data_IF_944599393935
#
_entry.id   IF_944599393935
#
_cell.length_a   1.000
_cell.length_b   1.000
_cell.length_c   1.000
_cell.angle_alpha   90.00
_cell.angle_beta   90.00
_cell.angle_gamma   90.00
#
_symmetry.space_group_name_H-M   'P 1'
#
loop_
_entity.id
_entity.type
_entity.pdbx_description
1 polymer ?
#
# COMPACT_ATOMS: atom_id res chain seq x y z
N UNK A 1 -9.42 1.99 22.35
CA UNK A 1 -8.89 2.58 23.26
C UNK A 1 -8.00 3.92 22.49
N UNK A 2 -6.76 3.54 22.21
CA UNK A 2 -5.79 4.46 21.69
C UNK A 2 -6.88 5.06 20.54
N UNK A 3 -7.46 5.06 19.66
CA UNK A 3 -7.83 5.58 18.67
C UNK A 3 -8.90 6.63 19.26
N UNK A 4 -9.29 6.47 20.05
CA UNK A 4 -10.82 6.99 20.72
C UNK A 4 -10.10 8.17 21.31
N UNK A 5 -9.05 7.99 22.43
CA UNK A 5 -7.88 9.20 22.96
C UNK A 5 -7.54 9.85 22.01
N UNK A 6 -7.05 9.20 20.56
CA UNK A 6 -6.12 10.55 19.59
C UNK A 6 -7.56 11.20 18.76
N UNK A 7 -8.82 10.62 18.77
CA UNK A 7 -9.86 11.21 17.82
C UNK A 7 -10.07 12.71 18.81
N UNK A 8 -10.14 12.38 20.25
CA UNK A 8 -10.94 13.10 21.40
C UNK A 8 -9.71 14.39 21.26
N UNK A 9 -8.81 14.00 21.08
CA UNK A 9 -7.33 14.92 20.78
C UNK A 9 -6.57 14.84 22.24
N UNK A 10 -6.82 14.05 22.78
CA UNK A 10 -5.67 13.32 24.36
C UNK A 10 -3.85 13.50 23.86
N UNK A 11 -4.04 13.23 22.08
CA UNK A 11 -2.24 13.43 21.94
C UNK A 11 -2.32 14.02 20.73
N UNK A 12 -1.38 14.48 20.26
CA UNK A 12 -1.32 14.93 18.69
C UNK A 12 -0.99 14.08 17.65
N UNK A 13 0.04 13.72 17.96
CA UNK A 13 1.39 12.29 17.44
C UNK A 13 0.21 10.77 17.44
N UNK A 14 0.25 10.43 16.01
CA UNK A 14 -0.14 9.04 15.76
C UNK A 14 0.62 8.08 15.07
N UNK A 15 1.28 7.57 15.43
CA UNK A 15 1.94 6.03 14.55
C UNK A 15 1.42 5.20 14.16
N UNK A 16 1.43 5.13 13.34
CA UNK A 16 0.34 3.63 12.85
C UNK A 16 1.03 3.20 11.47
N UNK A 17 0.83 1.71 11.50
CA UNK A 17 0.69 1.13 9.80
C UNK A 17 -0.11 1.43 9.19
N UNK A 18 0.01 0.63 8.16
CA UNK A 18 -0.77 1.10 7.14
C UNK A 18 -2.85 0.05 7.24
N UNK A 19 -2.29 -0.35 8.13
CA UNK A 19 -3.85 -1.18 8.59
C UNK A 19 -4.67 -0.18 9.36
N UNK A 20 -3.94 0.75 10.30
CA UNK A 20 -4.91 1.93 10.81
C UNK A 20 -5.87 2.70 10.06
N UNK A 21 -5.54 2.56 8.52
CA UNK A 21 -6.09 3.40 7.71
C UNK A 21 -7.78 2.61 7.42
N UNK A 22 -8.57 1.70 7.65
CA UNK A 22 -9.66 1.53 7.61
C UNK A 22 -10.26 1.74 8.87
N UNK A 23 -11.25 2.43 8.36
CA UNK A 23 -12.42 3.15 9.19
C UNK A 23 -12.09 4.24 10.45
N UNK A 24 -11.02 4.71 10.45
CA UNK A 24 -10.59 5.72 11.10
C UNK A 24 -10.97 7.78 10.50
N UNK A 25 -12.04 7.81 10.91
CA UNK A 25 -11.89 9.32 10.93
C UNK A 25 -11.40 10.29 11.91
N UNK A 26 -10.59 11.44 11.38
CA UNK A 26 -10.44 12.30 12.42
C UNK A 26 -9.99 13.73 11.13
N UNK A 27 -10.80 14.47 11.19
CA UNK A 27 -11.10 15.71 10.72
C UNK A 27 -9.92 16.78 10.39
N UNK A 28 -9.09 17.19 11.53
CA UNK A 28 -8.40 17.82 11.85
C UNK A 28 -6.83 17.57 11.95
N UNK A 29 -6.19 16.14 10.96
CA UNK A 29 -5.02 15.66 10.83
C UNK A 29 -4.50 16.78 9.86
N UNK A 30 -3.49 17.62 10.43
CA UNK A 30 -2.50 18.68 9.53
C UNK A 30 -1.22 18.35 8.78
N UNK A 31 -0.79 17.43 9.19
CA UNK A 31 0.07 16.64 8.17
C UNK A 31 0.36 15.03 8.55
N UNK A 32 0.51 14.59 7.40
CA UNK A 32 0.64 13.02 6.79
C UNK A 32 2.19 12.58 6.74
N UNK A 33 2.85 11.96 7.65
CA UNK A 33 4.12 11.98 7.54
C UNK A 33 4.05 10.26 6.67
N UNK A 34 4.86 10.00 5.74
CA UNK A 34 5.43 8.73 5.33
C UNK A 34 6.80 8.96 5.41
N UNK A 35 7.52 7.51 6.35
CA UNK A 35 8.64 7.14 6.56
C UNK A 35 9.01 6.07 5.62
N UNK A 36 8.37 5.74 4.76
CA UNK A 36 8.21 4.66 3.33
C UNK A 36 7.83 5.47 2.14
N UNK A 37 7.80 4.47 1.20
CA UNK A 37 7.46 5.13 -0.32
C UNK A 37 6.21 4.29 -0.38
N UNK A 38 5.20 4.53 -0.32
CA UNK A 38 3.92 3.52 -0.93
C UNK A 38 4.06 3.37 -2.42
N UNK A 39 3.42 2.16 -2.55
CA UNK A 39 4.13 1.03 -3.57
C UNK A 39 3.45 1.40 -4.92
N UNK A 40 2.32 2.42 -5.25
CA UNK A 40 1.88 3.09 -6.09
C UNK A 40 0.57 4.31 -5.51
N UNK A 41 0.41 4.84 -6.39
CA UNK A 41 -0.21 6.40 -6.41
C UNK A 41 -1.41 6.23 -5.65
N UNK A 42 -2.51 4.89 -5.75
CA UNK A 42 -3.67 4.65 -5.12
C UNK A 42 -3.13 4.81 -3.44
N UNK A 43 -1.99 4.34 -3.24
CA UNK A 43 -2.14 3.76 -1.67
C UNK A 43 -1.80 5.41 -1.09
N UNK A 44 -0.71 5.80 -1.93
CA UNK A 44 0.08 7.24 -1.53
C UNK A 44 -1.33 8.46 -1.27
N UNK A 45 -2.41 8.14 -2.31
CA UNK A 45 -3.43 8.87 -2.14
C UNK A 45 -4.40 8.35 -0.91
N UNK A 46 -4.49 7.35 -0.49
CA UNK A 46 -5.19 7.22 0.42
C UNK A 46 -4.62 7.07 1.49
N UNK A 47 -3.24 7.27 1.49
CA UNK A 47 -2.90 7.50 2.85
C UNK A 47 -2.73 9.35 3.20
N UNK A 48 -2.19 9.80 2.42
CA UNK A 48 -2.50 11.40 2.26
C UNK A 48 -4.00 11.70 2.51
N UNK A 49 -5.33 11.37 1.64
CA UNK A 49 -6.55 11.38 2.08
C UNK A 49 -6.90 11.46 3.37
N UNK A 50 -6.24 10.77 4.14
CA UNK A 50 -6.44 11.08 5.83
C UNK A 50 -6.43 12.88 6.16
N UNK A 51 -5.49 13.55 5.78
CA UNK A 51 -5.51 14.76 6.35
C UNK A 51 -6.54 15.90 5.68
N UNK A 52 -6.66 16.80 6.38
CA UNK A 52 -7.88 17.99 5.62
C UNK A 52 -9.08 18.00 5.48
N UNK A 53 -9.70 16.96 6.11
CA UNK A 53 -10.80 16.19 6.00
C UNK A 53 -11.76 17.43 6.60
N UNK A 54 -11.27 18.21 7.18
CA UNK A 54 -12.40 19.40 7.71
C UNK A 54 -12.57 21.06 6.12
N UNK A 55 -11.92 20.18 5.36
CA UNK A 55 -11.51 21.61 4.70
C UNK A 55 -10.41 22.22 4.36
N UNK A 56 -9.89 22.19 5.80
CA UNK A 56 -8.43 23.62 5.79
C UNK A 56 -7.24 22.17 5.17
N UNK A 57 -6.31 22.89 5.12
CA UNK A 57 -5.05 22.58 4.41
C UNK A 57 -4.51 21.71 4.94
N UNK A 58 -3.50 20.65 4.55
CA UNK A 58 -2.82 19.48 4.89
C UNK A 58 -1.65 19.69 4.45
N UNK A 59 -0.40 19.14 5.13
CA UNK A 59 0.36 18.71 4.35
C UNK A 59 0.73 17.05 4.36
N UNK A 60 1.47 16.87 3.15
CA UNK A 60 1.63 15.13 2.92
C UNK A 60 3.05 15.29 2.54
N UNK A 61 4.21 14.48 3.24
CA UNK A 61 5.27 14.76 3.26
C UNK A 61 5.67 12.86 3.36
N UNK A 62 6.64 12.63 2.24
CA UNK A 62 7.70 11.32 2.09
C UNK A 62 8.81 11.65 2.13
N UNK A 63 9.47 10.94 3.31
CA UNK A 63 10.79 10.89 3.77
C UNK A 63 11.48 9.52 3.36
N UNK A 64 12.28 9.47 2.59
CA UNK A 64 13.09 8.47 1.64
C UNK A 64 14.60 8.72 1.60
N UNK A 65 14.89 7.16 1.36
CA UNK A 65 16.75 7.39 1.16
C UNK A 65 16.26 6.27 -0.24
N UNK A 66 17.56 6.17 -1.21
CA UNK A 66 18.04 5.61 -2.11
C UNK A 66 17.75 4.38 -1.85
N UNK A 67 18.01 3.86 -0.42
CA UNK A 67 17.68 2.32 -0.38
C UNK A 67 16.16 1.87 0.12
N UNK A 68 15.83 3.20 0.58
CA UNK A 68 13.65 2.96 0.44
C UNK A 68 13.41 2.67 -0.83
N UNK A 69 13.87 3.63 -1.88
CA UNK A 69 13.59 3.32 -3.13
C UNK A 69 13.90 1.44 -3.68
N UNK A 70 14.66 1.08 -3.33
CA UNK A 70 14.99 -0.40 -3.89
C UNK A 70 14.80 -1.15 -2.67
N UNK A 71 14.17 -1.26 -1.46
CA UNK A 71 13.49 -1.69 -0.60
C UNK A 71 12.21 -1.59 -1.22
N UNK A 72 11.34 -0.82 -1.40
CA UNK A 72 10.14 -0.49 -2.20
C UNK A 72 9.86 -1.06 -3.08
N UNK A 73 10.84 -1.31 -4.30
CA UNK A 73 11.18 -1.99 -5.49
C UNK A 73 11.30 -3.20 -5.20
N UNK A 74 11.72 -4.14 -4.20
CA UNK A 74 11.83 -5.33 -4.04
C UNK A 74 10.61 -5.78 -3.26
N UNK A 75 9.60 -5.37 -2.22
CA UNK A 75 8.56 -5.59 -2.16
C UNK A 75 7.79 -5.64 -3.25
N UNK A 76 7.50 -4.86 -3.89
CA UNK A 76 6.79 -4.82 -5.25
C UNK A 76 6.96 -5.87 -6.06
N UNK A 77 7.56 -6.19 -6.14
CA UNK A 77 8.60 -7.46 -7.15
C UNK A 77 8.69 -8.95 -6.49
N UNK A 78 8.19 -8.91 -5.36
CA UNK A 78 8.11 -9.66 -4.77
C UNK A 78 6.19 -10.69 -5.14
N UNK A 79 6.41 -11.17 -6.31
CA UNK A 79 5.50 -12.04 -7.18
C UNK A 79 5.89 -13.25 -7.51
N UNK A 80 4.65 -14.17 -6.72
CA UNK A 80 4.75 -15.78 -7.05
C UNK A 80 5.37 -16.09 -8.58
N UNK A 81 6.12 -17.10 -8.77
CA UNK A 81 6.65 -16.97 -10.19
C UNK A 81 5.14 -18.59 -10.27
N UNK A 82 5.12 -18.25 -11.90
CA UNK A 82 4.14 -19.06 -12.70
C UNK A 82 3.73 -20.55 -12.30
N UNK A 83 4.95 -21.21 -11.96
CA UNK A 83 5.80 -22.48 -11.68
C UNK A 83 4.98 -22.89 -10.55
N UNK A 84 5.48 -21.68 -9.11
CA UNK A 84 4.48 -22.15 -8.08
C UNK A 84 3.08 -21.85 -7.99
N UNK A 85 2.49 -20.77 -8.90
CA UNK A 85 1.05 -20.52 -8.93
C UNK A 85 0.12 -21.55 -9.27
N UNK A 86 0.67 -22.54 -10.59
CA UNK A 86 0.54 -24.09 -11.02
C UNK A 86 0.36 -24.66 -10.04
N UNK A 87 1.74 -24.93 -9.56
CA UNK A 87 1.72 -26.12 -8.67
C UNK A 87 0.69 -25.97 -7.76
N UNK A 88 0.53 -24.63 -7.09
CA UNK A 88 -0.58 -24.11 -5.86
C UNK A 88 -1.84 -24.66 -6.36
N UNK A 89 -2.41 -24.32 -7.68
CA UNK A 89 -3.65 -24.28 -8.19
C UNK A 89 -3.83 -25.64 -8.34
N UNK A 90 -3.01 -26.77 -9.20
CA UNK A 90 -3.29 -27.89 -9.16
C UNK A 90 -3.21 -29.17 -8.36
N UNK A 91 -2.23 -28.54 -6.67
CA UNK A 91 -2.26 -29.02 -5.66
C UNK A 91 -3.86 -28.96 -5.05
N UNK A 92 -4.13 -27.80 -5.21
CA UNK A 92 -6.12 -28.00 -4.36
C UNK A 92 -7.01 -28.59 -5.46
N UNK A 93 -6.64 -28.14 -6.68
CA UNK A 93 -7.34 -29.15 -7.47
C UNK A 93 -7.61 -30.67 -7.86
N UNK A 94 -6.58 -31.20 -7.28
CA UNK A 94 -5.90 -32.56 -7.33
C UNK A 94 -6.09 -33.29 -5.70
N UNK A 95 -6.46 -32.35 -5.05
CA UNK A 95 -7.01 -32.84 -3.59
C UNK A 95 -7.68 -33.98 -3.20
N UNK A 96 -8.05 -34.72 -2.34
CA UNK A 96 -8.69 -35.48 -2.08
C UNK A 96 -10.04 -34.78 -1.52
N UNK A 97 -9.63 -33.93 -0.89
CA UNK A 97 -10.73 -32.69 -0.38
C UNK A 97 -11.28 -31.85 -1.62
N UNK A 98 -10.80 -31.73 -2.51
CA UNK A 98 -11.95 -31.01 -3.67
C UNK A 98 -12.58 -31.43 -3.97
N UNK A 99 -14.05 -31.44 -4.36
CA UNK A 99 -15.46 -32.37 -4.60
C UNK A 99 -16.11 -31.49 -6.16
N UNK A 100 -15.67 -32.20 -6.93
CA UNK A 100 -16.50 -32.18 -8.50
C UNK A 100 -17.92 -31.72 -8.16
N UNK A 101 -18.52 -30.73 -8.50
CA UNK A 101 -20.08 -30.68 -8.64
C UNK A 101 -20.89 -30.62 -10.36
N UNK A 102 -21.56 -30.19 -10.27
CA UNK A 102 -22.69 -29.96 -11.91
C UNK A 102 -21.74 -28.43 -12.03
N UNK A 103 -21.64 -29.03 -13.42
CA UNK A 103 -21.77 -27.61 -14.25
C UNK A 103 -20.09 -26.94 -14.66
N UNK A 104 -18.85 -27.73 -14.40
CA UNK A 104 -17.54 -27.15 -14.30
C UNK A 104 -17.37 -26.00 -12.63
N UNK A 105 -18.56 -26.50 -11.65
CA UNK A 105 -18.30 -26.42 -9.79
C UNK A 105 -17.78 -27.20 -9.63
N UNK A 106 -16.63 -26.52 -8.66
CA UNK A 106 -15.92 -27.55 -7.51
C UNK A 106 -15.66 -26.77 -6.34
N UNK A 107 -15.72 -27.51 -5.74
CA UNK A 107 -15.60 -27.06 -3.59
C UNK A 107 -14.35 -27.06 -3.65
N UNK A 108 -13.36 -26.27 -3.29
CA UNK A 108 -11.89 -26.33 -3.35
C UNK A 108 -11.64 -25.61 -2.29
N UNK A 109 -10.70 -26.62 -0.94
CA UNK A 109 -10.15 -26.27 0.06
C UNK A 109 -8.69 -25.94 0.14
N UNK A 110 -9.01 -24.48 0.34
CA UNK A 110 -7.57 -24.04 0.96
C UNK A 110 -6.25 -24.42 1.58
N UNK A 111 -7.01 -25.48 2.39
CA UNK A 111 -6.04 -26.25 3.23
C UNK A 111 -5.35 -27.41 2.88
N UNK A 112 -4.67 -27.38 1.94
CA UNK A 112 -3.55 -28.48 0.96
C UNK A 112 -2.32 -27.73 0.58
N UNK A 113 -1.48 -28.52 1.18
CA UNK A 113 -0.24 -28.22 1.32
C UNK A 113 0.04 -28.30 -0.41
N UNK A 114 0.94 -27.38 -0.77
CA UNK A 114 1.32 -27.14 -2.18
C UNK A 114 2.63 -28.06 -2.95
N UNK A 115 1.99 -28.68 -3.61
CA UNK A 115 2.98 -29.82 -4.38
C UNK A 115 3.62 -29.15 -5.45
N UNK A 116 5.34 -28.65 -5.76
CA UNK A 116 5.98 -28.28 -6.98
C UNK A 116 6.24 -29.49 -8.11
N UNK A 117 7.00 -30.53 -7.09
CA UNK A 117 7.15 -31.27 -8.06
C UNK A 117 7.12 -33.23 -7.23
N UNK A 118 6.86 -33.79 -8.02
CA UNK A 118 6.52 -35.53 -8.14
C UNK A 118 6.79 -35.96 -6.48
N UNK A 119 8.70 -35.59 -6.44
CA UNK A 119 8.96 -36.19 -5.55
C UNK A 119 8.94 -35.57 -4.43
N UNK A 120 8.15 -34.61 -3.59
CA UNK A 120 8.20 -34.29 -2.56
C UNK A 120 7.24 -35.17 -1.57
N UNK A 121 8.04 -35.38 -0.72
CA UNK A 121 7.46 -36.14 0.58
C UNK A 121 6.05 -35.72 1.14
N UNK A 122 5.12 -36.19 1.52
CA UNK A 122 4.20 -35.67 2.50
C UNK A 122 4.24 -34.59 3.89
N UNK A 123 5.26 -33.90 4.01
CA UNK A 123 4.81 -32.97 5.09
C UNK A 123 3.53 -32.98 5.60
N UNK A 124 2.72 -33.58 6.81
CA UNK A 124 1.14 -33.19 7.22
C UNK A 124 0.82 -31.81 7.65
N UNK A 125 1.71 -31.10 7.59
CA UNK A 125 1.91 -29.76 8.73
C UNK A 125 1.80 -28.50 7.69
N UNK A 126 0.42 -28.33 6.95
CA UNK A 126 0.12 -26.74 6.43
C UNK A 126 0.46 -25.67 7.26
N UNK A 127 1.53 -24.74 6.59
CA UNK A 127 1.28 -23.07 7.37
C UNK A 127 0.23 -22.17 7.26
N UNK A 128 0.15 -21.58 8.18
CA UNK A 128 -0.75 -19.93 7.83
C UNK A 128 -0.39 -19.17 6.17
N UNK A 129 1.36 -19.28 6.05
CA UNK A 129 1.37 -18.75 4.72
C UNK A 129 0.71 -19.67 3.38
N UNK A 130 1.40 -20.77 3.76
CA UNK A 130 0.96 -21.61 2.63
C UNK A 130 -0.93 -21.19 2.07
N UNK A 131 -1.41 -21.47 2.84
CA UNK A 131 -2.92 -21.14 3.11
C UNK A 131 -3.32 -19.49 2.64
N UNK A 132 -2.57 -18.59 3.02
CA UNK A 132 -2.55 -17.58 2.34
C UNK A 132 -2.28 -17.19 1.02
N UNK A 133 -1.50 -17.69 0.49
CA UNK A 133 -1.04 -18.34 -0.88
C UNK A 133 -1.63 -18.61 -1.75
N UNK A 134 -2.59 -20.08 -1.50
CA UNK A 134 -3.54 -20.89 -1.36
C UNK A 134 -4.95 -19.79 -2.23
N UNK A 135 -4.96 -18.91 -1.00
CA UNK A 135 -6.19 -18.00 -1.17
C UNK A 135 -6.35 -16.84 -1.94
N UNK A 136 -4.12 -16.43 -2.17
CA UNK A 136 -4.32 -15.75 -3.36
C UNK A 136 -4.23 -16.53 -4.62
N UNK A 137 -3.90 -17.43 -5.10
CA UNK A 137 -3.79 -18.44 -6.32
C UNK A 137 -5.63 -18.10 -6.37
N UNK A 138 -6.46 -18.30 -5.66
CA UNK A 138 -7.65 -18.37 -6.44
C UNK A 138 -8.54 -16.98 -6.61
N UNK A 139 -7.86 -16.02 -5.85
CA UNK A 139 -8.09 -14.88 -6.25
C UNK A 139 -7.60 -14.35 -7.56
N UNK A 140 -6.71 -14.58 -7.36
CA UNK A 140 -5.49 -13.78 -8.55
C UNK A 140 -6.62 -14.71 -10.12
N UNK A 141 -7.39 -15.97 -9.99
CA UNK A 141 -7.18 -16.36 -11.04
C UNK A 141 -9.24 -15.91 -11.45
N UNK A 142 -9.32 -15.61 -10.49
CA UNK A 142 -11.07 -14.95 -10.28
C UNK A 142 -10.41 -13.52 -11.19
N UNK A 143 -9.68 -13.01 -10.44
CA UNK A 143 -9.66 -11.74 -11.44
C UNK A 143 -9.50 -11.26 -12.65
N UNK A 144 -8.65 -12.40 -13.14
CA UNK A 144 -8.12 -12.92 -14.52
C UNK A 144 -9.45 -13.16 -14.88
N UNK A 145 -10.39 -13.54 -15.08
CA UNK A 145 -11.85 -14.47 -15.43
C UNK A 145 -11.66 -15.99 -15.91
N UNK A 146 -10.60 -16.78 -15.13
CA UNK A 146 -10.38 -17.57 -15.04
C UNK A 146 -11.16 -18.70 -15.09
N UNK A 147 -12.10 -18.29 -13.26
CA UNK A 147 -13.07 -18.60 -12.36
C UNK A 147 -14.00 -17.91 -12.06
N UNK A 148 -14.98 -17.93 -11.23
CA UNK A 148 -16.02 -17.63 -10.82
C UNK A 148 -15.99 -18.16 -9.43
N UNK A 149 -16.02 -16.98 -8.27
CA UNK A 149 -15.94 -17.19 -6.87
C UNK A 149 -17.80 -17.49 -6.52
N UNK A 150 -18.81 -18.34 -6.44
CA UNK A 150 -20.20 -18.64 -6.54
C UNK A 150 -20.25 -18.41 -4.74
N UNK A 151 -19.19 -18.97 -4.07
CA UNK A 151 -19.78 -18.70 -2.70
C UNK A 151 -18.84 -19.06 -2.33
N UNK A 152 -18.03 -18.88 -0.96
CA UNK A 152 -17.29 -19.16 0.15
C UNK A 152 -18.04 -19.36 1.26
N UNK A 153 -17.58 -20.28 1.84
CA UNK A 153 -18.05 -21.14 3.29
C UNK A 153 -17.02 -20.88 4.60
N UNK A 154 -17.09 -20.78 5.70
CA UNK A 154 -15.91 -20.79 6.82
C UNK A 154 -16.42 -22.49 7.75
N UNK A 155 -15.78 -22.89 7.08
CA UNK A 155 -15.99 -24.66 7.49
C UNK A 155 -15.49 -24.81 8.85
N UNK A 156 -15.17 -25.24 10.19
CA UNK A 156 -14.36 -26.09 11.02
C UNK A 156 -13.41 -25.15 11.09
N UNK A 157 -12.86 -23.59 11.23
CA UNK A 157 -12.19 -22.84 10.88
C UNK A 157 -11.07 -22.74 9.43
N UNK A 158 -11.98 -23.10 8.63
CA UNK A 158 -11.10 -23.37 7.42
C UNK A 158 -11.89 -22.75 6.20
N UNK A 159 -11.67 -21.84 5.24
CA UNK A 159 -12.43 -21.30 3.60
C UNK A 159 -12.19 -22.05 3.00
N UNK A 160 -13.88 -22.00 2.30
CA UNK A 160 -14.11 -23.38 1.48
C UNK A 160 -14.42 -22.90 0.74
N UNK A 161 -14.05 -22.46 -1.00
CA UNK A 161 -14.47 -22.24 -1.73
C UNK A 161 -15.24 -22.82 -2.97
N UNK A 162 -16.59 -22.25 -2.92
CA UNK A 162 -17.62 -23.00 -3.90
C UNK A 162 -16.58 -22.26 -5.68
N UNK A 163 -16.49 -22.81 -6.67
CA UNK A 163 -16.40 -22.24 -7.67
C UNK A 163 -16.42 -22.77 -9.06
N UNK A 164 -17.13 -21.56 -10.43
CA UNK A 164 -16.91 -22.49 -11.40
C UNK A 164 -15.71 -22.14 -12.40
N UNK A 165 -15.38 -22.92 -13.00
CA UNK A 165 -13.96 -22.83 -13.66
C UNK A 165 -14.70 -22.41 -15.18
N UNK A 166 -14.17 -21.51 -15.74
CA UNK A 166 -14.67 -20.39 -17.19
C UNK A 166 -13.56 -20.96 -17.79
N UNK A 167 -12.00 -21.05 -17.32
CA UNK A 167 -11.21 -21.37 -18.66
C UNK A 167 -10.62 -22.40 -18.57
N UNK A 168 -11.05 -23.69 -19.62
CA UNK A 168 -10.81 -25.11 -19.25
C UNK A 168 -9.48 -25.57 -19.23
N UNK A 169 -8.60 -24.80 -19.95
CA UNK A 169 -7.28 -24.99 -19.71
C UNK A 169 -6.89 -25.25 -18.15
N UNK A 170 -7.33 -25.09 -17.40
CA UNK A 170 -6.97 -24.67 -15.97
C UNK A 170 -7.14 -26.49 -15.21
N UNK A 171 -7.81 -27.06 -16.32
CA UNK A 171 -8.45 -28.71 -16.00
C UNK A 171 -6.92 -29.55 -15.99
N UNK A 172 -5.73 -28.67 -17.27
CA UNK A 172 -4.79 -29.85 -17.29
C UNK A 172 -3.64 -28.96 -17.10
N UNK A 173 -2.31 -29.95 -16.46
CA UNK A 173 -1.45 -29.33 -16.27
C UNK A 173 -0.78 -30.00 -17.25
N UNK A 174 -0.31 -28.72 -18.30
CA UNK A 174 0.36 -28.20 -19.44
C UNK A 174 0.93 -27.21 -20.12
N UNK A 175 1.63 -26.63 -20.94
CA UNK A 175 2.26 -25.83 -21.75
C UNK A 175 0.98 -24.78 -21.46
N UNK A 176 -0.33 -24.70 -22.48
CA UNK A 176 -1.14 -24.06 -22.83
C UNK A 176 -2.05 -23.28 -21.58
N UNK A 177 -2.00 -24.47 -20.15
CA UNK A 177 -2.12 -24.00 -18.85
C UNK A 177 -1.09 -22.92 -18.15
N UNK A 178 0.32 -23.28 -17.99
CA UNK A 178 1.34 -22.71 -18.28
C UNK A 178 1.47 -21.32 -19.20
N UNK A 179 1.32 -21.19 -20.39
CA UNK A 179 1.22 -19.74 -21.05
C UNK A 179 0.06 -18.79 -20.54
N UNK A 180 -1.32 -19.62 -20.61
CA UNK A 180 -2.24 -18.60 -20.48
C UNK A 180 -2.29 -18.08 -18.47
N UNK A 181 -1.24 -18.38 -17.61
CA UNK A 181 -1.23 -17.90 -16.10
C UNK A 181 -0.33 -17.00 -16.57
N UNK A 182 0.77 -17.27 -17.20
CA UNK A 182 2.27 -16.92 -17.33
C UNK A 182 1.37 -14.88 -17.85
N UNK A 183 0.95 -15.13 -19.18
CA UNK A 183 0.37 -14.25 -19.29
C UNK A 183 -0.30 -12.66 -18.63
N UNK A 184 -1.38 -13.94 -17.67
CA UNK A 184 -1.85 -12.73 -16.83
C UNK A 184 -0.83 -12.18 -15.77
N UNK A 185 -0.37 -13.30 -15.27
CA UNK A 185 0.84 -13.10 -14.08
C UNK A 185 2.02 -11.84 -14.88
N UNK A 186 1.94 -11.92 -16.19
CA UNK A 186 3.09 -10.76 -16.51
C UNK A 186 2.28 -9.47 -16.80
N UNK A 187 1.31 -9.59 -17.39
CA UNK A 187 0.26 -8.49 -17.10
C UNK A 187 -0.12 -8.17 -15.89
N UNK A 188 -0.60 -8.59 -15.19
CA UNK A 188 -0.54 -7.59 -13.63
C UNK A 188 0.98 -7.15 -13.34
N UNK A 189 2.17 -8.03 -13.42
CA UNK A 189 3.02 -7.50 -12.73
C UNK A 189 3.55 -6.08 -13.70
N UNK A 190 3.41 -6.04 -15.15
CA UNK A 190 3.73 -4.87 -15.86
C UNK A 190 2.97 -3.86 -15.27
N UNK A 191 1.78 -3.65 -14.66
CA UNK A 191 0.88 -2.76 -13.88
C UNK A 191 1.32 -2.67 -13.13
N UNK A 192 1.87 -3.23 -11.67
CA UNK A 192 2.10 -2.78 -10.77
C UNK A 192 3.57 -2.29 -11.09
N UNK A 193 4.68 -2.62 -11.87
CA UNK A 193 5.73 -1.72 -12.24
C UNK A 193 5.49 -0.22 -12.93
N UNK A 194 4.35 -0.24 -13.63
CA UNK A 194 3.95 0.77 -13.94
C UNK A 194 3.79 2.21 -13.29
N UNK A 195 2.93 1.33 -12.20
CA UNK A 195 2.20 2.78 -10.80
C UNK A 195 3.14 2.55 -9.97
N UNK A 196 4.24 1.95 -9.89
CA UNK A 196 5.21 2.28 -8.74
C UNK A 196 6.67 2.85 -9.28
N UNK A 197 6.84 2.75 -10.70
CA UNK A 197 7.08 4.04 -11.79
C UNK A 197 7.20 4.89 -11.60
N UNK A 198 5.38 5.43 -11.71
CA UNK A 198 4.86 6.85 -11.72
C UNK A 198 5.12 7.62 -10.47
N UNK A 199 4.85 6.59 -9.41
CA UNK A 199 5.45 6.84 -7.65
C UNK A 199 6.98 7.78 -8.11
N UNK A 200 7.86 6.79 -8.22
CA UNK A 200 9.53 6.29 -8.40
C UNK A 200 9.79 8.08 -9.20
N UNK A 201 9.38 7.91 -10.00
CA UNK A 201 9.52 9.37 -11.25
C UNK A 201 9.15 10.99 -10.34
N UNK A 202 7.77 10.48 -9.62
CA UNK A 202 7.51 11.96 -9.04
C UNK A 202 8.50 12.33 -7.71
N UNK A 203 8.77 11.23 -7.13
CA UNK A 203 10.43 11.96 -5.83
C UNK A 203 11.16 11.55 -6.48
N UNK A 204 11.72 11.38 -7.91
CA UNK A 204 12.90 11.51 -8.35
C UNK A 204 13.13 12.93 -8.79
N UNK A 205 11.65 13.62 -9.13
CA UNK A 205 11.90 14.89 -9.75
C UNK A 205 11.17 15.77 -9.24
N UNK A 206 11.14 15.89 -7.67
CA UNK A 206 11.03 16.96 -6.27
C UNK A 206 11.10 18.10 -7.14
N UNK A 207 9.98 19.29 -7.14
CA UNK A 207 10.15 20.51 -8.03
C UNK A 207 9.89 20.38 -9.47
N UNK A 208 10.01 19.58 -9.79
CA UNK A 208 9.49 19.63 -11.34
C UNK A 208 8.80 18.76 -12.12
N UNK A 209 8.15 18.26 -10.88
CA UNK A 209 6.62 17.38 -11.95
C UNK A 209 5.49 17.98 -10.49
N UNK A 210 4.51 17.98 -10.99
CA UNK A 210 3.13 18.32 -10.55
C UNK A 210 2.62 16.90 -9.85
N UNK A 211 2.73 16.76 -8.72
CA UNK A 211 1.91 15.81 -8.28
C UNK A 211 0.63 15.61 -8.56
N UNK A 212 -0.26 16.28 -8.90
CA UNK A 212 -1.44 16.29 -9.60
C UNK A 212 -1.55 15.69 -10.45
N UNK A 213 -0.38 15.67 -11.61
CA UNK A 213 -0.41 15.07 -13.01
C UNK A 213 0.05 13.78 -12.58
N UNK A 214 0.35 13.19 -11.78
CA UNK A 214 0.62 12.24 -11.80
C UNK A 214 -0.57 11.27 -11.15
N UNK A 215 -1.82 11.83 -10.67
CA UNK A 215 -2.99 11.23 -10.29
C UNK A 215 -4.00 11.63 -11.39
N UNK A 216 -3.58 12.39 -12.41
CA UNK A 216 -4.32 12.27 -13.67
C UNK A 216 -4.67 11.59 -14.69
N UNK A 217 -2.87 10.47 -14.19
CA UNK A 217 -2.78 9.07 -15.13
C UNK A 217 -3.98 7.97 -14.68
N UNK A 218 -3.95 8.11 -13.77
CA UNK A 218 -4.71 7.20 -12.85
C UNK A 218 -6.24 7.56 -12.59
N UNK A 219 -6.51 8.83 -12.07
CA UNK A 219 -8.12 9.54 -11.88
C UNK A 219 -8.21 10.47 -12.62
N UNK A 220 -9.76 10.34 -13.02
CA UNK A 220 -10.21 11.53 -13.97
C UNK A 220 -10.23 13.06 -12.52
N UNK A 221 -9.45 13.85 -13.64
CA UNK A 221 -9.52 15.29 -13.16
C UNK A 221 -10.89 15.95 -12.35
N UNK A 222 -11.02 16.48 -11.39
CA UNK A 222 -12.19 16.92 -10.82
C UNK A 222 -11.73 18.38 -10.70
N UNK A 223 -11.07 18.76 -10.43
CA UNK A 223 -10.62 20.24 -10.45
C UNK A 223 -9.50 21.04 -11.74
N UNK A 224 -9.18 22.28 -11.81
CA UNK A 224 -8.31 22.24 -12.73
C UNK A 224 -7.13 22.89 -12.32
N UNK A 225 -6.83 23.09 -10.86
CA UNK A 225 -6.12 23.31 -10.11
C UNK A 225 -5.38 22.16 -9.35
N UNK A 226 -3.80 22.49 -9.22
CA UNK A 226 -3.23 21.87 -8.19
C UNK A 226 -2.99 21.99 -6.49
N UNK A 227 -3.44 21.39 -5.76
CA UNK A 227 -4.10 21.99 -4.59
C UNK A 227 -2.63 22.05 -3.50
N UNK A 228 -1.39 22.33 -4.41
CA UNK A 228 -0.26 23.11 -3.76
C UNK A 228 0.68 21.57 -4.24
N UNK A 229 1.72 21.65 -4.50
CA UNK A 229 3.06 20.92 -4.53
C UNK A 229 4.14 21.38 -4.63
N UNK A 230 5.72 21.09 -4.72
CA UNK A 230 6.83 21.37 -5.47
C UNK A 230 7.34 21.93 -6.06
N UNK A 231 6.41 22.03 -6.99
CA UNK A 231 6.33 22.73 -9.02
C UNK A 231 5.73 24.38 -8.51
N UNK A 232 4.13 24.09 -7.54
CA UNK A 232 3.79 24.89 -7.52
C UNK A 232 3.37 26.15 -6.34
N UNK A 233 4.87 26.28 -5.41
CA UNK A 233 4.60 26.46 -4.41
C UNK A 233 5.15 27.72 -4.34
N UNK A 234 5.72 28.46 -5.86
CA UNK A 234 6.17 29.55 -5.75
C UNK A 234 5.01 30.48 -6.16
N UNK A 235 3.89 30.15 -6.35
CA UNK A 235 2.48 30.45 -6.95
C UNK A 235 1.67 30.84 -5.87
N UNK A 236 2.10 30.25 -4.70
CA UNK A 236 1.38 30.25 -3.14
C UNK A 236 1.64 31.75 -2.15
N UNK A 237 1.45 33.02 -3.04
CA UNK A 237 1.54 33.78 -1.94
C UNK A 237 0.93 33.63 -0.87
N UNK A 238 1.68 33.24 0.31
CA UNK A 238 1.46 32.97 1.78
C UNK A 238 0.56 34.30 2.21
N UNK A 239 1.28 35.42 2.31
CA UNK A 239 1.05 36.10 2.40
C UNK A 239 -0.59 36.72 1.70
N UNK A 240 -1.32 36.39 1.07
CA UNK A 240 -2.80 36.38 0.90
C UNK A 240 -3.48 35.41 1.69
N UNK A 241 -2.97 34.84 2.42
CA UNK A 241 -3.67 33.18 3.10
C UNK A 241 -3.99 33.56 4.28
N UNK A 242 -4.97 34.77 4.88
CA UNK A 242 -5.46 34.92 5.84
C UNK A 242 -5.78 33.73 6.94
N UNK A 243 -5.67 33.07 6.54
CA UNK A 243 -6.21 31.49 7.02
C UNK A 243 -5.09 30.75 7.37
N UNK A 244 -3.80 30.70 7.55
CA UNK A 244 -2.91 30.24 7.86
C UNK A 244 -2.52 30.94 9.30
N UNK A 245 -3.21 31.28 9.73
CA UNK A 245 -3.02 31.58 11.34
C UNK A 245 -3.48 29.88 11.92
N UNK A 246 -2.57 29.33 11.89
CA UNK A 246 -2.21 28.02 12.70
C UNK A 246 -2.03 28.64 14.13
N UNK A 247 -3.15 29.03 14.94
CA UNK A 247 -2.35 29.38 15.93
C UNK A 247 -1.72 27.89 16.97
N UNK A 248 -0.40 28.03 16.31
CA UNK A 248 0.78 27.06 16.93
C UNK A 248 0.76 27.45 18.53
N UNK A 249 -0.26 27.37 19.26
CA UNK A 249 -0.19 27.67 20.70
C UNK A 249 0.33 26.33 21.97
N UNK A 250 1.62 25.89 21.36
CA UNK A 250 2.70 25.25 21.67
C UNK A 250 3.66 26.54 22.52
N UNK A 251 4.25 26.11 23.22
CA UNK A 251 5.53 27.10 23.52
C UNK A 251 6.76 27.36 22.65
N UNK A 252 6.25 27.36 21.25
CA UNK A 252 7.28 27.85 20.75
C UNK A 252 8.43 28.96 20.44
N UNK A 253 7.99 29.70 21.95
CA UNK A 253 8.68 30.59 22.68
C UNK A 253 10.04 30.27 23.37
N UNK A 254 9.91 28.67 23.17
CA UNK A 254 11.29 28.49 24.05
C UNK A 254 12.26 27.51 22.95
N UNK A 255 11.79 28.19 21.39
CA UNK A 255 12.87 27.10 20.36
C UNK A 255 14.20 28.01 20.53
N UNK A 256 15.05 27.23 20.65
CA UNK A 256 15.96 27.76 20.67
C UNK A 256 17.09 27.93 19.10
N UNK A 257 17.75 29.12 19.33
CA UNK A 257 18.39 29.59 17.76
C UNK A 257 19.15 28.72 16.79
N UNK A 258 19.27 27.61 17.22
CA UNK A 258 20.01 26.01 16.85
C UNK A 258 19.03 25.41 16.02
N UNK A 259 17.97 25.75 15.78
CA UNK A 259 16.82 25.12 14.75
C UNK A 259 16.92 25.84 13.78
N UNK A 260 17.40 27.21 13.96
CA UNK A 260 17.59 27.85 12.54
C UNK A 260 18.49 27.53 11.91
N UNK A 261 19.71 26.59 12.43
CA UNK A 261 20.79 25.78 11.49
C UNK A 261 20.67 24.15 10.76
N UNK A 262 18.86 23.74 11.55
CA UNK A 262 18.06 22.72 10.49
C UNK A 262 17.42 22.86 9.52
N UNK A 263 16.91 24.35 9.63
CA UNK A 263 16.13 25.07 8.58
C UNK A 263 16.80 25.46 7.13
N UNK A 264 17.18 25.21 6.56
CA UNK A 264 17.62 25.74 5.19
C UNK A 264 17.14 26.90 4.56
N UNK A 265 16.74 28.16 5.22
CA UNK A 265 16.36 29.51 4.76
C UNK A 265 14.65 28.90 4.49
N UNK A 266 14.39 27.80 4.43
CA UNK A 266 12.77 27.52 4.09
C UNK A 266 12.15 27.10 5.51
N UNK A 267 10.38 27.49 5.86
CA UNK A 267 9.79 27.44 6.72
C UNK A 267 9.42 26.22 6.68
N UNK A 268 10.03 25.18 5.92
CA UNK A 268 9.86 23.33 6.24
C UNK A 268 11.40 23.15 6.73
N UNK A 269 11.15 22.24 7.25
CA UNK A 269 12.61 21.09 7.59
C UNK A 269 12.03 19.55 6.64
N UNK A 270 13.80 19.58 5.88
CA UNK A 270 13.59 18.20 5.66
C UNK A 270 14.42 17.15 6.08
N UNK A 271 14.22 16.39 6.90
CA UNK A 271 15.36 15.18 7.37
C UNK A 271 15.21 14.27 6.35
N UNK A 272 16.74 13.65 6.14
CA UNK A 272 16.87 12.99 4.91
C UNK A 272 17.84 11.80 5.29
N UNK A 273 17.21 10.88 6.39
CA UNK A 273 18.53 9.32 6.77
C UNK A 273 18.07 8.92 7.59
N UNK A 274 18.44 7.83 7.54
CA UNK A 274 18.47 6.74 9.17
C UNK A 274 19.27 6.92 10.44
N UNK A 275 20.36 7.90 9.79
CA UNK A 275 21.27 7.99 10.88
C UNK A 275 20.76 9.31 11.90
N UNK A 276 19.14 9.82 11.39
CA UNK A 276 18.88 11.00 12.23
C UNK A 276 17.77 10.43 13.19
N UNK A 277 17.97 9.30 13.98
CA UNK A 277 17.08 8.73 15.21
C UNK A 277 17.52 9.56 16.25
N UNK A 278 18.67 10.23 16.62
CA UNK A 278 19.01 11.01 17.43
C UNK A 278 18.93 12.00 17.26
N UNK A 279 18.54 12.69 16.09
CA UNK A 279 18.27 13.94 15.94
C UNK A 279 16.69 14.67 15.87
N UNK A 280 15.97 13.37 15.17
CA UNK A 280 14.81 13.64 15.82
C UNK A 280 14.33 13.60 17.22
N UNK A 281 15.09 12.77 18.22
CA UNK A 281 15.05 13.17 19.78
C UNK A 281 15.34 14.12 20.07
N UNK A 282 16.49 14.78 19.67
CA UNK A 282 16.72 16.17 20.14
C UNK A 282 15.90 17.28 19.74
N UNK A 283 14.84 16.84 18.11
CA UNK A 283 14.41 18.13 17.92
C UNK A 283 13.12 18.25 18.26
N UNK A 284 12.50 16.78 19.28
CA UNK A 284 11.53 16.97 19.91
C UNK A 284 11.98 17.14 21.66
N UNK A 285 13.06 16.93 21.63
CA UNK A 285 13.27 17.71 23.35
C UNK A 285 13.40 19.55 23.50
N UNK A 286 13.75 19.46 21.91
CA UNK A 286 13.58 20.96 21.59
C UNK A 286 11.93 21.71 21.13
N UNK A 287 10.91 20.89 21.69
CA UNK A 287 9.62 21.52 21.69
C UNK A 287 8.50 21.13 20.63
N UNK A 288 8.96 20.50 19.10
CA UNK A 288 9.18 20.41 17.87
C UNK A 288 7.77 18.95 18.30
N UNK A 289 6.69 18.96 18.59
CA UNK A 289 5.60 18.76 18.82
C UNK A 289 5.05 17.34 17.70
N UNK A 290 5.16 17.85 16.17
CA UNK A 290 3.82 17.35 14.91
C UNK A 290 4.45 16.48 14.64
N UNK A 291 4.49 15.55 14.56
CA UNK A 291 5.09 14.21 13.75
C UNK A 291 3.69 13.50 13.06
N UNK A 292 3.56 12.89 12.27
CA UNK A 292 2.24 12.77 11.70
C UNK A 292 2.80 11.03 10.75
#
# INVERSE_FOLDING_TARGET
QIIEEWKNGDFDLMIATCAFGVGVDKKDVRTVLHTYIPENPNKYYQEAGRGGRDGLPCLSTIIYTNQDVDSAFNFVSKVITTEKLIGRWFSMLLSNKTQPLHNSQYLIDTYVKPKYNSNEEFIDSISSQDINWNVYVILFLRRNGFITIDDIQYVNQKYVFYITILERKLLAKNDETFSVIDNARNNEWKNTEREFTLMRNNLKKVGKCCWSDMFTKIYRKTDEYCAGCNEHMDVINFEDSKTLKADITGPLSSISLDINSYMLGTKCMLLVSKAYEYEILNIIDLGINTFV
#
